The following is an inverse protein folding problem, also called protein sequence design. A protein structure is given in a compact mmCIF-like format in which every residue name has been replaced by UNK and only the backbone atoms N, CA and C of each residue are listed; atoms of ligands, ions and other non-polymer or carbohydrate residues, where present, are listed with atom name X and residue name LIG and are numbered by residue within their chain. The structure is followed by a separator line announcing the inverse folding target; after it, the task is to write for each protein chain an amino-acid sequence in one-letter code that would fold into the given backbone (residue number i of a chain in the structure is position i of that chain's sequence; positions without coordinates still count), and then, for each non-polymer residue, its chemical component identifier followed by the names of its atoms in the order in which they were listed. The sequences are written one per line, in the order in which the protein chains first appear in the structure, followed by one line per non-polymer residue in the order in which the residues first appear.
data_IF_919450418547
#
_entry.id   IF_919450418547
#
_cell.length_a   1.000
_cell.length_b   1.000
_cell.length_c   1.000
_cell.angle_alpha   90.00
_cell.angle_beta   90.00
_cell.angle_gamma   90.00
#
_symmetry.space_group_name_H-M   'P 1'
#
loop_
_entity.id
_entity.type
_entity.pdbx_description
1 polymer ?
#
# COMPACT_ATOMS: atom_id res chain seq x y z
N UNK A 1 -23.36 34.81 -14.73
CA UNK A 1 -21.78 34.24 -13.95
C UNK A 1 -22.01 33.42 -12.86
N UNK A 2 -22.10 32.42 -13.35
CA UNK A 2 -21.82 31.94 -11.65
C UNK A 2 -22.16 29.91 -11.72
N UNK A 3 -21.76 29.05 -12.75
CA UNK A 3 -21.85 28.37 -12.91
C UNK A 3 -20.67 27.66 -13.10
N UNK A 4 -19.41 28.62 -13.30
CA UNK A 4 -17.69 27.90 -13.98
C UNK A 4 -17.34 27.49 -12.48
N UNK A 5 -17.62 28.59 -11.21
CA UNK A 5 -16.71 28.47 -9.73
C UNK A 5 -17.22 27.32 -9.33
N UNK A 6 -18.56 26.83 -9.25
CA UNK A 6 -18.61 25.06 -9.22
C UNK A 6 -18.29 24.40 -9.06
N UNK A 7 -17.84 24.12 -10.61
CA UNK A 7 -17.45 22.85 -11.02
C UNK A 7 -15.35 23.29 -11.43
N UNK A 8 -14.94 23.99 -10.63
CA UNK A 8 -13.43 23.77 -10.31
C UNK A 8 -13.26 23.53 -8.88
N UNK A 9 -14.05 23.92 -7.75
CA UNK A 9 -13.58 23.33 -6.57
C UNK A 9 -13.98 21.64 -6.25
N UNK A 10 -14.34 20.95 -6.87
CA UNK A 10 -14.93 19.26 -6.93
C UNK A 10 -13.90 18.92 -7.57
N UNK A 11 -13.04 19.13 -8.36
CA UNK A 11 -12.09 18.58 -9.79
C UNK A 11 -10.50 18.69 -9.21
N UNK A 12 -10.08 19.23 -7.81
CA UNK A 12 -8.92 19.81 -7.31
C UNK A 12 -8.28 18.81 -6.05
N UNK A 13 -9.31 17.56 -5.76
CA UNK A 13 -8.43 17.24 -4.67
C UNK A 13 -8.44 15.93 -4.25
N UNK A 14 -8.58 14.89 -5.45
CA UNK A 14 -8.50 13.22 -5.10
C UNK A 14 -7.13 12.84 -6.24
N UNK A 15 -6.31 13.64 -6.24
CA UNK A 15 -4.69 13.38 -6.71
C UNK A 15 -3.71 14.01 -5.35
N UNK A 16 -3.38 12.96 -3.95
CA UNK A 16 -2.56 13.00 -3.29
C UNK A 16 -2.22 11.45 -3.39
N UNK A 17 -1.34 11.25 -4.46
CA UNK A 17 0.06 10.04 -4.40
C UNK A 17 0.11 9.72 -3.01
N UNK A 18 -0.78 8.57 -2.29
CA UNK A 18 0.36 7.45 -1.59
C UNK A 18 1.60 7.03 -2.26
N UNK A 19 2.73 6.76 -1.54
CA UNK A 19 3.82 7.17 -2.14
C UNK A 19 4.54 5.50 -1.84
N UNK A 20 3.79 4.73 -2.60
CA UNK A 20 4.89 3.53 -3.15
C UNK A 20 4.59 3.05 -4.11
N UNK A 21 4.89 3.51 -5.52
CA UNK A 21 4.48 2.76 -6.95
C UNK A 21 5.95 2.20 -7.06
N UNK A 22 6.58 1.15 -6.64
CA UNK A 22 7.79 0.78 -7.05
C UNK A 22 7.26 0.39 -8.33
N UNK A 23 7.71 0.23 -9.34
CA UNK A 23 7.37 0.09 -10.80
C UNK A 23 6.38 -0.80 -10.55
N UNK A 24 4.74 0.03 -10.58
CA UNK A 24 3.34 -0.30 -10.50
C UNK A 24 3.37 -1.56 -11.69
N UNK A 25 2.59 -2.84 -11.37
CA UNK A 25 1.81 -3.74 -12.35
C UNK A 25 0.48 -2.45 -12.83
N UNK A 26 -0.02 -2.48 -14.19
CA UNK A 26 -0.95 -1.79 -14.30
C UNK A 26 -2.30 -2.54 -13.00
N UNK A 27 -2.68 -1.03 -12.83
CA UNK A 27 -4.21 -1.08 -12.09
C UNK A 27 -5.06 -2.81 -12.54
N UNK A 28 -6.17 -3.25 -11.57
CA UNK A 28 -6.95 -4.12 -12.17
C UNK A 28 -8.12 -3.34 -13.03
N UNK A 29 -8.57 -4.37 -14.30
CA UNK A 29 -9.82 -3.49 -14.82
C UNK A 29 -10.78 -3.33 -14.34
N UNK A 30 -11.11 -2.08 -14.69
CA UNK A 30 -12.73 -1.86 -13.86
C UNK A 30 -13.62 -3.26 -14.22
N UNK A 31 -14.33 -3.43 -13.41
CA UNK A 31 -15.54 -4.50 -13.03
C UNK A 31 -16.76 -3.83 -12.12
N UNK A 32 -17.72 -4.52 -12.51
CA UNK A 32 -18.97 -3.89 -11.28
C UNK A 32 -18.61 -5.26 -9.99
N UNK A 33 -18.29 -6.08 -10.48
CA UNK A 33 -17.48 -6.93 -9.18
C UNK A 33 -16.51 -6.32 -8.46
N UNK A 34 -15.27 -5.91 -8.90
CA UNK A 34 -14.34 -5.16 -8.71
C UNK A 34 -14.96 -3.47 -7.65
N UNK A 35 -15.92 -2.97 -8.43
CA UNK A 35 -16.62 -2.05 -7.67
C UNK A 35 -17.10 -2.26 -6.23
N UNK A 36 -18.05 -3.25 -6.36
CA UNK A 36 -18.60 -3.78 -5.02
C UNK A 36 -17.63 -4.23 -4.08
N UNK A 37 -16.72 -5.13 -4.26
CA UNK A 37 -15.61 -5.44 -3.32
C UNK A 37 -15.10 -3.87 -2.83
N UNK A 38 -14.34 -3.26 -3.92
CA UNK A 38 -14.01 -1.48 -3.16
C UNK A 38 -15.09 -1.02 -2.20
N UNK A 39 -16.39 -0.61 -2.77
CA UNK A 39 -16.89 -0.23 -2.00
C UNK A 39 -17.41 -1.34 -0.62
N UNK A 40 -17.66 -1.91 -0.76
CA UNK A 40 -17.65 -3.02 0.67
C UNK A 40 -16.65 -2.64 1.72
N UNK A 41 -15.38 -2.91 0.75
CA UNK A 41 -13.98 -2.28 2.18
C UNK A 41 -13.97 -0.89 2.15
N UNK A 42 -14.50 0.00 1.74
CA UNK A 42 -14.77 1.62 1.99
C UNK A 42 -15.51 1.32 2.94
N UNK A 43 -16.75 0.90 2.64
CA UNK A 43 -17.67 0.70 3.96
C UNK A 43 -17.67 0.32 5.64
N UNK A 44 -16.47 -0.97 5.17
CA UNK A 44 -16.20 -1.53 6.41
C UNK A 44 -15.19 -0.55 7.29
N UNK A 45 -13.96 -0.04 6.70
CA UNK A 45 -12.55 0.64 6.86
C UNK A 45 -12.77 2.09 7.12
N UNK A 46 -13.72 3.07 6.05
CA UNK A 46 -13.37 4.55 6.22
C UNK A 46 -15.04 4.73 5.85
N UNK A 47 -15.71 4.79 6.41
CA UNK A 47 -17.58 5.28 5.67
C UNK A 47 -17.76 6.78 5.27
N UNK A 48 -17.08 7.52 5.73
CA UNK A 48 -17.06 8.77 5.46
C UNK A 48 -16.53 9.18 4.07
N UNK A 49 -15.66 8.43 2.93
CA UNK A 49 -15.20 8.85 1.99
C UNK A 49 -16.55 8.18 1.01
N UNK A 50 -17.32 7.32 1.58
CA UNK A 50 -18.74 6.79 0.51
C UNK A 50 -19.64 8.21 -0.41
N UNK A 51 -19.55 9.03 0.67
CA UNK A 51 -20.05 10.63 -0.10
C UNK A 51 -19.41 11.22 -1.36
N UNK A 52 -18.13 11.11 -0.56
CA UNK A 52 -16.69 11.87 -1.94
C UNK A 52 -16.95 11.01 -3.07
N UNK A 53 -16.45 9.71 -2.99
CA UNK A 53 -16.94 8.65 -3.51
C UNK A 53 -18.19 9.08 -5.13
N UNK A 54 -19.07 8.70 -4.31
CA UNK A 54 -20.18 9.29 -5.34
C UNK A 54 -20.58 11.11 -5.83
N UNK A 55 -19.86 11.39 -5.13
CA UNK A 55 -19.67 13.20 -6.16
C UNK A 55 -18.88 12.82 -7.14
N UNK A 56 -17.42 11.98 -7.08
CA UNK A 56 -16.66 11.76 -7.81
C UNK A 56 -17.16 11.07 -9.02
N UNK A 57 -18.29 10.14 -8.66
CA UNK A 57 -18.66 9.26 -9.95
C UNK A 57 -19.58 10.22 -10.72
N UNK A 58 -20.50 11.12 -9.99
CA UNK A 58 -21.10 12.43 -11.24
C UNK A 58 -20.29 12.98 -11.64
N UNK A 59 -19.21 13.37 -11.37
CA UNK A 59 -18.48 14.76 -11.67
C UNK A 59 -17.63 14.28 -12.44
N UNK A 60 -16.62 13.31 -11.99
CA UNK A 60 -16.00 12.47 -13.20
C UNK A 60 -15.68 10.90 -13.09
N UNK A 61 -16.15 10.57 -14.04
CA UNK A 61 -16.33 9.23 -14.07
C UNK A 61 -15.04 7.80 -13.99
N UNK A 62 -14.08 8.69 -15.25
CA UNK A 62 -12.70 8.43 -15.13
C UNK A 62 -12.39 7.99 -14.01
N UNK A 63 -12.37 9.23 -13.48
CA UNK A 63 -11.44 10.01 -11.95
C UNK A 63 -12.12 8.72 -10.76
N UNK A 64 -13.44 8.48 -10.76
CA UNK A 64 -13.99 7.23 -9.99
C UNK A 64 -13.49 5.86 -10.47
N UNK A 65 -13.46 5.67 -11.16
CA UNK A 65 -13.35 4.32 -12.01
C UNK A 65 -11.80 4.14 -11.44
N UNK A 66 -10.55 5.22 -12.10
CA UNK A 66 -9.43 4.79 -11.35
C UNK A 66 -9.51 4.55 -9.83
N UNK A 67 -10.15 5.63 -8.80
CA UNK A 67 -10.66 5.27 -7.36
C UNK A 67 -10.70 3.90 -7.14
N UNK A 68 -11.52 3.62 -7.60
CA UNK A 68 -12.36 2.36 -7.31
C UNK A 68 -11.45 1.46 -7.67
N UNK A 69 -10.42 0.87 -8.90
CA UNK A 69 -9.56 0.07 -9.08
C UNK A 69 -8.22 0.54 -7.96
N UNK A 70 -7.89 1.79 -7.91
CA UNK A 70 -6.81 1.61 -6.40
C UNK A 70 -6.94 1.06 -5.62
N UNK A 71 -8.44 1.56 -4.91
CA UNK A 71 -8.86 0.67 -3.12
C UNK A 71 -9.47 -1.16 -4.04
N UNK A 72 -9.40 -0.90 -4.73
CA UNK A 72 -9.40 -2.74 -4.93
C UNK A 72 -8.01 -3.09 -4.87
N UNK A 73 -6.71 -2.40 -5.58
CA UNK A 73 -5.87 -3.39 -5.65
C UNK A 73 -5.16 -3.24 -3.86
N UNK A 74 -5.35 -1.93 -3.71
CA UNK A 74 -5.27 -2.15 -1.99
C UNK A 74 -5.60 -3.00 -1.02
N UNK A 75 -6.78 -3.73 -1.23
CA UNK A 75 -7.82 -3.94 -0.46
C UNK A 75 -7.10 -5.71 -0.41
N UNK A 76 -6.32 -6.28 -2.05
CA UNK A 76 -5.95 -7.22 -2.72
C UNK A 76 -4.52 -7.26 -1.61
N UNK A 77 -4.41 -6.24 -2.15
CA UNK A 77 -2.62 -6.32 -1.34
C UNK A 77 -2.55 -6.06 0.06
N UNK A 78 -3.77 -5.85 1.21
CA UNK A 78 -3.52 -5.66 2.18
C UNK A 78 -3.95 -7.54 2.62
N UNK A 79 -4.81 -7.97 1.52
CA UNK A 79 -5.26 -9.25 1.59
C UNK A 79 -4.21 -10.87 1.53
N UNK A 80 -3.43 -9.94 1.04
CA UNK A 80 -2.11 -11.34 0.90
C UNK A 80 -1.14 -10.65 1.82
N UNK A 81 -1.28 -10.21 2.94
CA UNK A 81 -0.54 -9.71 3.85
C UNK A 81 -0.28 -10.68 5.69
N UNK A 82 -1.41 -11.73 4.85
CA UNK A 82 -1.69 -13.04 5.88
C UNK A 82 -0.79 -13.36 7.01
N UNK A 83 0.46 -13.78 6.31
CA UNK A 83 1.54 -14.03 6.81
C UNK A 83 2.09 -12.83 7.74
N UNK A 84 2.02 -11.90 7.28
CA UNK A 84 3.04 -10.77 8.32
C UNK A 84 1.82 -9.98 9.01
N UNK A 85 0.67 -9.97 10.00
CA UNK A 85 -0.25 -9.79 10.79
C UNK A 85 0.37 -7.97 10.94
N UNK A 86 1.59 -8.01 11.49
CA UNK A 86 1.88 -6.33 12.13
C UNK A 86 2.06 -5.67 10.73
N UNK A 87 2.52 -5.92 9.74
CA UNK A 87 2.38 -5.11 8.24
C UNK A 87 1.12 -5.16 8.10
N UNK A 88 0.40 -5.74 8.10
CA UNK A 88 -1.48 -5.63 7.77
C UNK A 88 -1.97 -4.71 8.14
N UNK A 89 -1.84 -5.24 9.61
CA UNK A 89 -2.26 -3.63 10.33
C UNK A 89 -1.70 -2.57 10.86
N UNK A 90 -0.37 -2.09 10.07
CA UNK A 90 0.10 -1.01 9.34
C UNK A 90 -0.32 -0.35 8.56
N UNK A 91 -0.46 -1.20 7.55
CA UNK A 91 -0.95 -0.82 5.91
C UNK A 91 -2.34 -0.68 6.13
N UNK A 92 -3.36 -0.84 6.72
CA UNK A 92 -4.67 -0.93 6.94
C UNK A 92 -4.56 0.96 7.79
N UNK A 93 -3.89 0.64 9.24
CA UNK A 93 -3.74 1.96 9.49
C UNK A 93 -3.41 3.57 8.88
N UNK A 94 -2.10 3.26 7.92
CA UNK A 94 -1.96 4.20 7.15
C UNK A 94 -2.64 4.72 5.99
N UNK A 95 -3.57 3.58 5.45
CA UNK A 95 -4.66 3.72 4.49
C UNK A 95 -6.02 4.87 5.05
N UNK A 96 -6.24 3.69 5.94
CA UNK A 96 -7.35 4.52 6.84
C UNK A 96 -7.41 5.91 7.29
N UNK A 97 -5.66 6.39 7.70
CA UNK A 97 -5.44 7.85 8.16
C UNK A 97 -5.48 8.74 7.01
N UNK A 98 -4.74 8.11 5.64
CA UNK A 98 -4.74 9.11 4.45
C UNK A 98 -5.89 9.04 3.61
N UNK A 99 -6.94 8.62 3.91
CA UNK A 99 -8.16 8.47 3.34
C UNK A 99 -9.00 9.74 4.15
N UNK A 100 -8.77 9.40 5.53
CA UNK A 100 -9.62 10.68 6.46
C UNK A 100 -8.64 11.82 5.88
N UNK A 101 -7.49 11.95 5.79
CA UNK A 101 -7.00 13.27 5.64
C UNK A 101 -7.63 14.06 4.09
N UNK A 102 -7.94 12.76 3.36
CA UNK A 102 -8.36 13.25 2.23
C UNK A 102 -10.04 14.02 2.25
N UNK A 103 -10.71 13.13 3.24
CA UNK A 103 -12.17 13.28 3.75
C UNK A 103 -12.11 14.93 4.29
N UNK A 104 -10.97 15.90 5.12
CA UNK A 104 -10.65 16.73 5.36
C UNK A 104 -10.10 17.88 4.74
N UNK A 105 -9.40 17.27 3.86
CA UNK A 105 -8.63 18.11 2.28
C UNK A 105 -10.02 18.50 1.72
N UNK A 106 -10.67 18.10 0.99
CA UNK A 106 -11.74 18.36 0.39
C UNK A 106 -13.06 18.54 1.27
N UNK A 107 -13.35 19.03 2.53
CA UNK A 107 -13.39 19.54 3.33
C UNK A 107 -13.42 20.95 3.52
N UNK A 108 -12.17 21.06 3.44
CA UNK A 108 -11.61 22.60 3.11
C UNK A 108 -11.93 23.25 2.27
N UNK A 109 -11.91 22.37 0.68
CA UNK A 109 -12.14 23.00 -0.34
C UNK A 109 -13.54 23.89 -0.28
N UNK A 110 -14.30 23.64 0.53
CA UNK A 110 -15.70 23.85 0.57
C UNK A 110 -15.53 25.64 1.23
N UNK A 111 -15.92 26.31 0.87
CA UNK A 111 -16.08 27.82 1.34
C UNK A 111 -16.59 28.41 2.25
N UNK A 112 -16.84 26.85 3.66
CA UNK A 112 -17.54 27.57 4.66
C UNK A 112 -16.35 27.93 6.07
N UNK A 113 -15.91 29.11 6.32
CA UNK A 113 -14.51 29.41 7.02
C UNK A 113 -15.00 29.31 8.58
N UNK A 114 -16.18 28.64 8.85
CA UNK A 114 -16.32 28.78 10.35
C UNK A 114 -15.45 27.52 11.19
N UNK A 115 -15.34 26.46 10.62
CA UNK A 115 -14.97 25.37 10.96
C UNK A 115 -13.43 24.99 10.27
N UNK A 116 -13.09 26.11 9.48
CA UNK A 116 -11.49 25.67 8.89
C UNK A 116 -10.24 25.66 9.74
N UNK A 117 -10.40 26.28 11.18
CA UNK A 117 -9.29 25.99 12.15
C UNK A 117 -9.52 24.66 12.65
N UNK A 118 -10.18 24.19 13.24
CA UNK A 118 -10.74 22.89 13.68
C UNK A 118 -10.58 21.98 12.27
N UNK A 119 -10.50 21.90 11.21
CA UNK A 119 -10.05 21.04 10.34
C UNK A 119 -8.81 21.14 10.16
N UNK A 120 -8.08 21.56 9.84
CA UNK A 120 -6.67 22.24 10.04
C UNK A 120 -5.78 21.91 11.47
N UNK A 121 -6.20 21.86 12.65
CA UNK A 121 -6.14 20.93 13.63
C UNK A 121 -5.74 19.21 13.28
N UNK A 122 -7.20 19.20 12.85
CA UNK A 122 -7.69 17.59 12.79
C UNK A 122 -6.68 16.84 11.82
N UNK A 123 -5.85 18.03 11.01
CA UNK A 123 -4.98 17.26 9.38
C UNK A 123 -3.81 17.71 10.37
N UNK A 124 -3.66 18.42 11.08
CA UNK A 124 -2.18 18.42 11.57
C UNK A 124 -1.86 17.37 12.48
N UNK A 125 -2.96 16.61 13.06
CA UNK A 125 -3.21 15.51 14.05
C UNK A 125 -2.78 14.25 13.08
N UNK A 126 -3.43 13.79 12.23
CA UNK A 126 -3.43 13.05 11.05
C UNK A 126 -2.52 12.79 10.41
N UNK A 127 -1.56 14.36 9.99
CA UNK A 127 -0.31 14.05 9.33
C UNK A 127 1.10 13.38 10.59
N UNK A 128 0.37 13.92 11.82
CA UNK A 128 1.66 13.08 12.97
C UNK A 128 1.56 11.90 13.03
N UNK A 129 0.43 11.43 13.04
CA UNK A 129 -0.55 9.57 12.80
C UNK A 129 0.55 9.42 11.69
N UNK A 130 0.20 9.68 10.55
CA UNK A 130 0.98 9.28 8.80
C UNK A 130 2.70 9.08 9.50
N UNK A 131 3.49 9.69 9.80
CA UNK A 131 4.27 10.16 10.35
C UNK A 131 4.86 9.01 11.49
N UNK A 132 4.40 9.04 12.13
CA UNK A 132 4.79 7.71 13.39
C UNK A 132 4.14 6.74 12.97
N UNK A 133 2.95 6.47 11.72
CA UNK A 133 2.65 4.80 11.28
C UNK A 133 3.91 4.36 10.45
N UNK A 134 5.07 5.70 9.38
CA UNK A 134 5.84 5.46 8.60
C UNK A 134 6.79 4.90 9.67
N UNK A 135 7.32 5.58 10.70
CA UNK A 135 8.17 5.07 11.25
C UNK A 135 7.92 3.63 12.31
N UNK A 136 6.87 3.14 12.41
CA UNK A 136 6.52 2.13 12.92
C UNK A 136 6.93 0.73 11.44
N UNK A 137 6.21 1.60 10.38
CA UNK A 137 6.35 0.34 8.94
C UNK A 137 8.12 0.27 9.13
N UNK A 138 8.56 1.17 8.98
CA UNK A 138 10.30 0.90 9.08
C UNK A 138 10.62 0.34 9.78
N UNK A 139 10.52 0.40 11.27
CA UNK A 139 10.52 -0.24 12.49
C UNK A 139 10.76 -1.82 12.20
N UNK A 140 9.60 -2.05 11.93
CA UNK A 140 9.06 -3.30 11.82
C UNK A 140 9.82 -3.84 10.87
N UNK A 141 10.11 -3.57 9.25
CA UNK A 141 10.77 -3.76 8.37
C UNK A 141 12.22 -3.83 8.87
N UNK A 142 13.24 -2.83 9.47
CA UNK A 142 14.55 -3.41 10.01
C UNK A 142 14.39 -4.41 10.59
N UNK A 143 13.83 -5.09 11.75
CA UNK A 143 13.58 -6.36 12.34
C UNK A 143 13.25 -7.41 11.15
N UNK A 144 12.16 -7.48 10.71
CA UNK A 144 12.32 -8.84 9.60
C UNK A 144 13.71 -8.80 8.82
N UNK A 145 14.11 -7.64 8.39
CA UNK A 145 15.89 -7.75 7.72
C UNK A 145 16.97 -8.01 8.64
N UNK A 146 16.88 -7.68 9.79
CA UNK A 146 17.51 -8.24 10.54
C UNK A 146 17.91 -9.65 11.13
N UNK A 147 16.56 -10.18 10.97
CA UNK A 147 16.22 -11.76 11.21
C UNK A 147 16.67 -12.48 9.91
N UNK A 148 16.57 -11.55 9.19
CA UNK A 148 16.93 -12.81 7.38
C UNK A 148 18.49 -12.56 7.27
N UNK A 149 19.10 -11.45 7.69
CA UNK A 149 20.59 -11.40 8.00
C UNK A 149 20.95 -12.24 8.57
N UNK A 150 20.45 -12.88 10.13
CA UNK A 150 21.25 -13.47 11.31
C UNK A 150 20.94 -14.83 10.41
N UNK A 151 19.88 -15.44 9.90
CA UNK A 151 19.60 -16.39 8.89
C UNK A 151 20.76 -16.63 7.93
N UNK A 152 20.66 -15.91 7.30
CA UNK A 152 21.65 -15.93 5.92
C UNK A 152 23.00 -16.14 6.63
N UNK A 153 23.93 -15.19 7.60
CA UNK A 153 25.11 -15.41 8.29
C UNK A 153 25.27 -16.45 8.77
N UNK A 154 23.99 -17.19 9.59
CA UNK A 154 24.30 -18.53 9.85
C UNK A 154 24.39 -19.90 8.91
N UNK A 155 23.77 -19.52 7.76
CA UNK A 155 23.80 -20.60 6.30
C UNK A 155 25.21 -20.16 5.97
N UNK A 156 26.22 -19.05 5.99
CA UNK A 156 27.66 -18.99 5.24
C UNK A 156 28.34 -19.42 6.28
N UNK A 157 28.14 -19.35 7.51
CA UNK A 157 28.98 -19.69 8.63
C UNK A 157 29.11 -21.41 8.69
N UNK A 158 27.59 -22.39 8.06
CA UNK A 158 27.71 -23.46 8.25
C UNK A 158 28.33 -24.02 6.67
N UNK A 159 28.30 -23.22 5.66
CA UNK A 159 28.55 -23.25 4.41
C UNK A 159 30.49 -23.29 4.47
N UNK A 160 30.51 -22.60 5.06
CA UNK A 160 32.54 -22.28 5.69
C UNK A 160 32.96 -23.30 5.97
N UNK A 161 32.17 -23.85 7.16
CA UNK A 161 32.82 -24.56 8.63
C UNK A 161 32.87 -26.06 7.66
N UNK A 162 31.76 -26.14 6.52
CA UNK A 162 32.13 -28.05 5.75
C UNK A 162 32.66 -27.49 4.38
N UNK A 163 33.05 -26.20 4.41
CA UNK A 163 33.87 -26.02 2.98
C UNK A 163 34.59 -27.13 2.10
N UNK A 164 35.60 -28.00 2.71
CA UNK A 164 36.15 -28.86 1.98
C UNK A 164 35.49 -30.19 2.21
N UNK A 165 34.65 -30.28 2.77
CA UNK A 165 33.73 -31.44 2.38
C UNK A 165 33.01 -31.20 1.39
N UNK A 166 32.48 -30.22 1.32
CA UNK A 166 31.57 -29.45 0.17
C UNK A 166 32.13 -29.69 -0.96
N UNK A 167 33.00 -28.77 -1.55
CA UNK A 167 34.43 -29.16 -2.20
C UNK A 167 34.67 -30.77 -2.69
N UNK A 168 34.55 -31.70 -1.74
CA UNK A 168 34.86 -32.70 -2.23
C UNK A 168 33.69 -33.77 -2.93
N UNK A 169 32.58 -33.56 -2.21
CA UNK A 169 31.42 -33.81 -2.69
C UNK A 169 30.90 -33.16 -3.96
N UNK A 170 31.04 -32.10 -4.20
CA UNK A 170 30.92 -31.50 -5.40
C UNK A 170 31.31 -31.91 -6.38
N UNK A 171 33.04 -32.19 -6.42
CA UNK A 171 34.25 -32.87 -7.26
C UNK A 171 33.52 -34.30 -7.34
N UNK A 172 33.81 -34.71 -7.10
CA UNK A 172 32.80 -36.35 -6.90
C UNK A 172 31.60 -36.77 -7.73
N UNK A 173 30.40 -36.45 -7.19
CA UNK A 173 29.61 -35.82 -8.01
C UNK A 173 29.80 -35.38 -9.46
N UNK A 174 30.66 -34.61 -9.53
CA UNK A 174 31.28 -34.33 -11.49
C UNK A 174 31.87 -34.80 -11.94
N UNK A 175 32.70 -35.96 -11.00
CA UNK A 175 33.61 -36.84 -11.82
C UNK A 175 31.94 -38.16 -12.05
N UNK A 176 31.14 -38.45 -11.31
CA UNK A 176 30.17 -39.61 -11.87
C UNK A 176 29.60 -39.47 -13.18
N UNK A 177 29.21 -37.73 -13.23
CA UNK A 177 28.61 -37.59 -14.42
C UNK A 177 29.46 -37.64 -15.29
N UNK A 178 30.53 -37.08 -15.45
CA UNK A 178 31.36 -37.45 -16.65
C UNK A 178 31.63 -38.72 -16.97
N UNK A 179 31.71 -40.19 -15.95
CA UNK A 179 31.82 -41.27 -15.89
C UNK A 179 30.37 -42.05 -16.97
N UNK A 180 29.35 -41.40 -16.24
CA UNK A 180 27.45 -42.02 -16.70
C UNK A 180 27.79 -41.05 -18.32
N UNK A 181 28.37 -40.41 -19.18
CA UNK A 181 28.08 -39.41 -20.77
C UNK A 181 29.30 -40.13 -21.40
N UNK A 182 30.29 -41.07 -20.74
CA UNK A 182 31.12 -42.03 -22.21
C UNK A 182 30.35 -43.35 -22.56
N UNK A 183 30.68 -42.94 -23.83
CA UNK A 183 29.33 -44.08 -24.54
C UNK A 183 30.05 -45.68 -24.53
#
# INVERSE_FOLDING_TARGET
MSHAARTVAATAVLFLISAATSAADPLPRYTEEREAAALHFVRKQCPELLPLLEELKKANRLAYESQIRETFQISELLADLQDDPKRYDLELKVWKAENKALVLVAKLATPKDEDRKSIEEQLQLLAKELVELEVQSLEHRVGLLQSELSSAKDELAKFRDNYDRSVKDRFEALLEKARRKKP
#
